data_IF_799193744655
#
_entry.id   IF_799193744655
#
_cell.length_a   1.000
_cell.length_b   1.000
_cell.length_c   1.000
_cell.angle_alpha   90.00
_cell.angle_beta   90.00
_cell.angle_gamma   90.00
#
_symmetry.space_group_name_H-M   'P 1'
#
loop_
_entity.id
_entity.type
_entity.pdbx_description
1 polymer ?
#
# COMPACT_ATOMS: atom_id res chain seq x y z
N UNK A 1 15.96 2.49 -3.04
CA UNK A 1 15.25 2.29 -1.70
C UNK A 1 14.05 2.36 -1.62
N UNK A 2 13.36 1.25 -1.69
CA UNK A 2 11.49 1.38 -1.90
C UNK A 2 10.74 1.05 -0.33
N UNK A 3 9.52 1.61 -0.84
CA UNK A 3 8.91 1.81 0.22
C UNK A 3 8.43 0.11 0.08
N UNK A 4 8.47 -0.44 2.05
CA UNK A 4 8.07 -1.53 2.26
C UNK A 4 6.60 -1.22 2.69
N UNK A 5 5.54 -1.50 1.40
CA UNK A 5 4.43 -1.45 1.89
C UNK A 5 3.53 -2.13 2.95
N UNK A 6 4.13 -3.66 3.02
CA UNK A 6 3.42 -4.04 4.41
C UNK A 6 3.88 -3.06 5.24
N UNK A 7 4.95 -2.78 5.77
CA UNK A 7 4.89 -2.17 6.86
C UNK A 7 4.22 -0.40 6.92
N UNK A 8 4.01 0.16 5.68
CA UNK A 8 3.22 0.74 5.86
C UNK A 8 1.75 0.56 5.88
N UNK A 9 0.99 -0.52 5.52
CA UNK A 9 -0.57 -1.26 5.75
C UNK A 9 -0.68 -1.28 7.17
N UNK A 10 0.82 -2.09 8.06
CA UNK A 10 0.36 -2.55 9.26
C UNK A 10 0.60 -1.30 9.82
N UNK A 11 0.99 -0.20 9.56
CA UNK A 11 1.19 1.15 10.42
C UNK A 11 -0.15 1.96 10.19
N UNK A 12 -0.55 1.92 9.10
CA UNK A 12 -1.32 2.32 9.01
C UNK A 12 -3.30 2.02 9.38
N UNK A 13 -3.55 0.52 9.88
CA UNK A 13 -4.08 -0.05 10.79
C UNK A 13 -4.22 0.30 11.85
N UNK A 14 -2.77 0.23 12.67
CA UNK A 14 -2.66 0.50 14.05
C UNK A 14 -2.38 2.14 14.74
N UNK A 15 -2.74 2.97 13.15
CA UNK A 15 -2.96 3.98 13.33
C UNK A 15 -4.32 4.90 13.05
N UNK A 16 -5.00 3.42 12.87
CA UNK A 16 -6.86 3.73 12.21
C UNK A 16 -6.85 5.04 11.14
N UNK A 17 -5.49 5.15 10.58
CA UNK A 17 -5.75 5.89 9.34
C UNK A 17 -5.73 5.66 7.93
N UNK A 18 -6.63 5.73 7.02
CA UNK A 18 -6.38 5.56 5.56
C UNK A 18 -5.47 5.82 4.52
N UNK A 19 -5.02 5.17 3.75
CA UNK A 19 -4.00 5.71 2.58
C UNK A 19 -4.07 7.49 2.35
N UNK A 20 -5.54 7.66 1.95
CA UNK A 20 -5.56 9.14 1.25
C UNK A 20 -5.39 9.84 2.75
N UNK A 21 -5.25 9.60 3.65
CA UNK A 21 -5.21 10.68 4.67
C UNK A 21 -3.61 10.42 4.94
N UNK A 22 -3.04 9.62 5.23
CA UNK A 22 -1.17 9.33 4.87
C UNK A 22 -0.66 10.28 3.87
N UNK A 23 -1.34 10.48 2.58
CA UNK A 23 -0.90 10.83 1.54
C UNK A 23 -1.11 12.17 1.36
N UNK A 24 -2.30 13.05 2.25
CA UNK A 24 -2.33 14.26 2.33
C UNK A 24 -1.29 14.83 3.72
N UNK A 25 -1.35 13.74 4.79
CA UNK A 25 -0.15 14.03 5.88
C UNK A 25 1.55 14.38 5.23
N UNK A 26 1.57 13.26 4.39
CA UNK A 26 2.98 13.54 3.82
C UNK A 26 3.20 14.35 2.70
N UNK A 27 1.79 15.00 2.34
CA UNK A 27 1.38 16.52 1.36
C UNK A 27 2.03 15.50 0.02
N UNK A 28 2.17 14.58 -0.60
CA UNK A 28 1.74 13.81 -2.07
C UNK A 28 0.29 13.49 -2.36
N UNK A 29 0.26 13.53 -3.65
CA UNK A 29 -1.09 13.24 -3.89
C UNK A 29 -0.97 11.60 -3.51
N UNK A 30 -2.44 11.09 -3.57
CA UNK A 30 -2.61 9.43 -3.32
C UNK A 30 -2.61 8.75 -4.44
N UNK A 31 -2.27 9.13 -6.03
CA UNK A 31 -2.26 8.49 -7.11
C UNK A 31 -0.26 8.11 -7.00
N UNK A 32 0.49 9.27 -6.22
CA UNK A 32 1.97 9.14 -6.35
C UNK A 32 2.12 8.07 -5.25
N UNK A 33 1.16 8.22 -3.85
CA UNK A 33 1.26 7.16 -3.00
C UNK A 33 1.23 5.48 -3.15
N UNK A 34 0.33 5.48 -4.26
CA UNK A 34 -0.24 4.34 -4.95
C UNK A 34 0.97 4.03 -5.61
N UNK A 35 1.56 4.66 -6.40
CA UNK A 35 2.59 4.29 -6.79
C UNK A 35 3.99 3.83 -6.27
N UNK A 36 4.20 4.04 -5.38
CA UNK A 36 5.12 4.26 -4.26
C UNK A 36 4.83 2.56 -3.56
N UNK A 37 3.85 2.62 -3.01
CA UNK A 37 3.60 1.20 -1.87
C UNK A 37 3.79 0.27 -3.34
N UNK A 38 2.96 0.48 -4.19
CA UNK A 38 3.11 -1.06 -5.81
C UNK A 38 4.38 -1.38 -6.02
N UNK A 39 5.62 -0.67 -5.56
CA UNK A 39 7.32 -0.19 -5.87
C UNK A 39 6.67 -0.40 -7.35
N UNK A 40 6.14 0.76 -7.86
CA UNK A 40 6.18 1.11 -9.45
C UNK A 40 7.14 2.14 -9.42
N UNK A 41 7.54 2.82 -8.36
CA UNK A 41 8.35 4.15 -8.07
C UNK A 41 8.99 3.80 -6.68
N UNK A 42 10.56 4.37 -6.87
CA UNK A 42 11.15 4.82 -5.45
C UNK A 42 11.06 6.14 -4.70
N UNK A 43 10.44 6.25 -3.89
CA UNK A 43 10.54 7.12 -2.86
C UNK A 43 11.81 8.59 -3.32
N UNK A 44 11.39 9.40 -3.60
CA UNK A 44 12.74 10.62 -3.18
C UNK A 44 13.11 10.72 -1.83
N UNK A 45 14.23 11.18 -1.44
CA UNK A 45 15.22 11.33 -0.19
C UNK A 45 13.82 12.26 0.58
N UNK A 46 13.42 13.58 -0.43
CA UNK A 46 12.56 14.10 0.30
C UNK A 46 11.00 13.80 0.93
N UNK A 47 10.72 12.94 -0.33
CA UNK A 47 9.22 12.01 0.18
C UNK A 47 9.69 10.87 2.00
N UNK A 48 10.80 10.23 1.47
CA UNK A 48 10.93 9.29 2.40
C UNK A 48 11.16 10.26 4.26
N UNK A 49 11.94 11.45 3.93
CA UNK A 49 11.41 12.21 5.37
C UNK A 49 9.90 12.51 5.46
N UNK A 50 9.49 12.95 4.72
CA UNK A 50 7.72 13.41 4.54
C UNK A 50 6.82 11.96 5.54
N UNK A 51 7.22 10.73 4.39
CA UNK A 51 6.35 9.63 5.30
C UNK A 51 6.60 9.19 5.96
N UNK A 52 7.89 9.29 6.69
CA UNK A 52 8.45 8.81 8.00
C UNK A 52 7.73 10.31 9.13
N UNK A 53 7.83 10.97 9.01
CA UNK A 53 7.25 12.11 9.90
C UNK A 53 5.80 11.87 9.87
N UNK A 54 4.83 11.94 8.63
CA UNK A 54 3.50 11.63 8.66
C UNK A 54 2.93 9.93 9.28
N UNK A 55 3.72 9.03 9.33
CA UNK A 55 3.64 7.99 9.84
C UNK A 55 4.03 8.03 11.42
N UNK A 56 5.21 9.54 12.13
CA UNK A 56 6.19 8.78 13.66
C UNK A 56 6.80 8.10 13.65
N UNK A 57 7.50 7.59 12.39
CA UNK A 57 8.30 6.40 12.55
C UNK A 57 9.39 6.94 12.20
N UNK A 58 10.98 6.94 13.59
CA UNK A 58 12.14 7.45 13.53
C UNK A 58 12.86 5.84 12.50
N UNK A 59 12.34 4.93 12.77
CA UNK A 59 13.26 3.58 12.22
C UNK A 59 12.75 3.71 10.65
N UNK A 60 14.34 4.04 10.23
CA UNK A 60 14.16 3.75 8.45
C UNK A 60 14.11 2.78 7.93
N UNK A 61 14.63 1.18 8.72
CA UNK A 61 14.72 0.38 8.06
C UNK A 61 13.38 -0.39 8.18
N UNK A 62 12.71 -0.21 9.01
CA UNK A 62 11.28 -0.45 9.19
C UNK A 62 10.01 0.00 8.01
N UNK A 63 10.64 1.61 7.56
CA UNK A 63 9.73 1.50 6.26
C UNK A 63 9.98 1.29 5.43
N UNK A 64 11.39 1.44 4.99
CA UNK A 64 12.13 1.37 3.70
C UNK A 64 13.45 -0.17 3.18
N UNK A 65 13.10 -0.58 1.92
CA UNK A 65 14.14 -2.15 2.02
C UNK A 65 14.89 -1.55 1.05
N UNK A 66 15.91 -2.60 0.51
CA UNK A 66 16.77 -1.97 -0.69
C UNK A 66 16.31 -2.80 -1.98
N UNK A 67 15.25 -3.86 -1.68
CA UNK A 67 15.18 -4.54 -2.57
C UNK A 67 13.59 -4.53 -3.24
N UNK A 68 12.80 -4.18 -4.42
CA UNK A 68 11.52 -3.71 -5.09
C UNK A 68 10.77 -5.27 -4.13
N UNK A 69 9.68 -4.26 -3.28
CA UNK A 69 9.18 -5.32 -2.83
C UNK A 69 8.24 -5.50 -3.44
N UNK A 70 7.77 -6.67 -4.54
CA UNK A 70 6.99 -7.13 -5.58
C UNK A 70 5.61 -7.34 -4.98
N UNK A 71 5.03 -7.10 -4.88
CA UNK A 71 3.49 -6.49 -4.13
C UNK A 71 2.22 -7.32 -5.31
N UNK A 72 3.05 -7.84 -6.09
CA UNK A 72 1.81 -8.04 -7.38
C UNK A 72 1.53 -9.39 -6.91
N UNK A 73 2.10 -10.27 -5.94
CA UNK A 73 2.06 -11.67 -6.19
C UNK A 73 1.45 -12.18 -4.73
N UNK A 74 1.33 -11.49 -4.06
CA UNK A 74 0.64 -11.74 -2.39
C UNK A 74 -1.01 -11.40 -2.09
N UNK A 75 -1.47 -10.48 -2.82
CA UNK A 75 -3.16 -10.05 -2.78
C UNK A 75 -3.72 -9.95 -3.65
N UNK A 76 -3.78 -10.82 -4.23
CA UNK A 76 -5.05 -11.34 -5.22
C UNK A 76 -6.42 -11.69 -4.51
N UNK A 77 -7.07 -11.53 -5.39
CA UNK A 77 -8.41 -12.15 -4.61
C UNK A 77 -10.09 -11.14 -5.86
N UNK A 78 -11.39 -11.53 -5.64
CA UNK A 78 -11.74 -12.15 -6.62
C UNK A 78 -12.03 -11.24 -7.72
N UNK A 79 -12.52 -10.03 -7.96
CA UNK A 79 -12.41 -8.70 -8.86
C UNK A 79 -11.56 -8.12 -9.32
N UNK A 80 -10.32 -8.45 -9.00
CA UNK A 80 -8.93 -7.61 -9.54
C UNK A 80 -8.57 -8.58 -10.97
N UNK A 81 -9.22 -9.44 -11.46
CA UNK A 81 -8.75 -10.04 -12.43
C UNK A 81 -9.04 -8.59 -13.95
N UNK A 82 -7.86 -9.05 -14.49
CA UNK A 82 -7.61 -9.94 -15.39
C UNK A 82 -6.44 -9.06 -16.77
N UNK A 83 -5.98 -9.37 -17.27
CA UNK A 83 -4.33 -8.86 -17.84
C UNK A 83 -2.88 -8.71 -16.71
N UNK A 84 -2.38 -9.85 -16.56
CA UNK A 84 -1.22 -9.96 -17.09
C UNK A 84 -0.88 -11.60 -17.42
N UNK A 85 -1.30 -11.99 -18.58
CA UNK A 85 -0.43 -12.94 -19.33
C UNK A 85 -0.02 -14.18 -18.87
N UNK A 86 -0.67 -15.22 -19.64
CA UNK A 86 -0.40 -16.06 -20.59
C UNK A 86 0.67 -17.44 -20.46
N UNK A 87 1.40 -17.01 -19.64
CA UNK A 87 3.06 -18.17 -19.01
C UNK A 87 3.34 -18.94 -17.94
N UNK A 88 2.50 -19.43 -16.72
CA UNK A 88 2.60 -19.90 -16.00
C UNK A 88 1.36 -20.99 -15.16
N UNK A 89 1.66 -22.47 -15.94
CA UNK A 89 0.92 -23.23 -15.57
C UNK A 89 0.97 -23.71 -13.65
N UNK A 90 -0.65 -24.70 -13.48
CA UNK A 90 -0.73 -24.09 -12.31
C UNK A 90 -0.25 -25.08 -11.24
N UNK A 91 -1.19 -24.99 -9.80
CA UNK A 91 -1.18 -25.85 -8.65
C UNK A 91 -0.53 -25.60 -6.95
N UNK A 92 -1.02 -24.73 -6.44
CA UNK A 92 -2.48 -25.49 -5.76
C UNK A 92 -2.43 -24.11 -4.44
N UNK A 93 -4.03 -24.34 -4.25
CA UNK A 93 -4.65 -23.27 -3.58
C UNK A 93 -4.56 -24.08 -1.97
N UNK A 94 -4.29 -23.32 -1.09
CA UNK A 94 -5.17 -22.86 0.49
C UNK A 94 -5.37 -21.35 0.96
N UNK A 95 -6.93 -21.20 0.93
CA UNK A 95 -7.73 -20.85 1.89
C UNK A 95 -6.98 -18.86 2.72
N UNK A 96 -7.56 -17.88 2.24
CA UNK A 96 -8.72 -17.51 2.68
C UNK A 96 -7.92 -15.97 4.01
N UNK A 97 -7.63 -15.08 3.71
CA UNK A 97 -8.47 -13.43 4.05
C UNK A 97 -8.15 -12.59 3.44
N UNK A 98 -9.36 -12.13 2.93
CA UNK A 98 -9.30 -10.18 2.50
C UNK A 98 -10.33 -9.72 3.37
N UNK A 99 -9.99 -8.88 3.32
CA UNK A 99 -11.83 -7.79 4.40
C UNK A 99 -11.75 -6.81 3.04
N UNK A 100 -13.01 -5.99 2.76
CA UNK A 100 -13.00 -6.09 1.65
C UNK A 100 -13.31 -4.45 2.47
N UNK A 101 -13.32 -3.23 1.41
CA UNK A 101 -13.38 -1.95 1.29
C UNK A 101 -14.47 -1.80 -0.01
N UNK A 102 -15.94 -1.76 0.62
CA UNK A 102 -17.15 -1.62 -0.11
C UNK A 102 -17.43 -0.12 0.45
N UNK A 103 -17.67 0.74 -0.44
CA UNK A 103 -18.00 2.04 -0.59
C UNK A 103 -19.71 2.29 0.39
N UNK A 104 -19.62 2.89 1.31
CA UNK A 104 -20.88 3.52 2.09
C UNK A 104 -20.58 5.23 1.43
N UNK A 105 -21.58 5.71 0.69
CA UNK A 105 -22.06 6.70 0.24
C UNK A 105 -23.69 6.55 1.03
N UNK A 106 -23.45 7.39 1.96
CA UNK A 106 -25.09 8.00 2.35
C UNK A 106 -24.99 8.76 3.90
N UNK A 107 -25.93 9.59 4.39
CA UNK A 107 -26.15 9.99 5.50
C UNK A 107 -25.06 11.02 6.56
N UNK A 108 -25.25 12.43 5.97
CA UNK A 108 -25.43 13.53 6.83
C UNK A 108 -26.81 13.24 7.22
N UNK A 109 -27.28 13.81 8.44
CA UNK A 109 -28.40 13.91 9.08
C UNK A 109 -28.20 15.89 9.44
N UNK A 110 -29.20 16.73 8.64
CA UNK A 110 -29.17 18.03 9.12
C UNK A 110 -28.56 18.98 9.91
#
# INVERSE_FOLDING_TARGET
MWLNAVAVWELLDLLDIAQNRLARRAGISPGHLSLLMNGMRSPAPKVRRRLMKALGVDDFHRLFTIERGDFATTFLGPTGRMLITSLATPVMETSQRKPAYRSQLALYPT
#
